data_IF_944705583090
#
_entry.id   IF_944705583090
#
_cell.length_a   1.000
_cell.length_b   1.000
_cell.length_c   1.000
_cell.angle_alpha   90.00
_cell.angle_beta   90.00
_cell.angle_gamma   90.00
#
_symmetry.space_group_name_H-M   'P 1'
#
loop_
_entity.id
_entity.type
_entity.pdbx_description
1 polymer ?
#
# COMPACT_ATOMS: atom_id res chain seq x y z
N UNK A 1 11.31 17.96 -12.27
CA UNK A 1 10.20 17.29 -13.42
C UNK A 1 9.01 16.99 -12.78
N UNK A 2 8.06 17.32 -13.56
CA UNK A 2 6.66 17.59 -13.08
C UNK A 2 5.94 15.66 -13.40
N UNK A 3 5.68 15.12 -12.11
CA UNK A 3 5.17 13.53 -12.00
C UNK A 3 4.27 14.05 -13.40
N UNK A 4 4.19 12.64 -14.42
CA UNK A 4 2.44 11.47 -14.68
C UNK A 4 1.99 12.04 -13.67
N UNK A 5 0.21 12.07 -14.07
CA UNK A 5 -0.96 11.59 -13.40
C UNK A 5 -0.49 10.10 -13.04
N UNK A 6 -0.28 8.74 -13.64
CA UNK A 6 0.40 7.72 -13.32
C UNK A 6 1.07 7.72 -12.06
N UNK A 7 2.00 8.10 -12.64
CA UNK A 7 3.08 8.46 -10.86
C UNK A 7 2.37 9.04 -9.85
N UNK A 8 1.55 10.01 -10.20
CA UNK A 8 1.32 10.64 -8.85
C UNK A 8 0.16 9.45 -8.48
N UNK A 9 -0.60 9.14 -9.06
CA UNK A 9 -1.27 7.90 -8.37
C UNK A 9 -0.52 6.43 -7.60
N UNK A 10 0.30 5.90 -8.17
CA UNK A 10 1.28 5.00 -7.80
C UNK A 10 1.62 5.97 -6.74
N UNK A 11 2.44 6.44 -6.63
CA UNK A 11 3.22 7.26 -4.99
C UNK A 11 1.92 7.18 -4.31
N UNK A 12 1.00 8.07 -4.75
CA UNK A 12 -0.06 8.50 -3.28
C UNK A 12 -0.71 7.17 -2.74
N UNK A 13 -0.78 5.84 -3.85
CA UNK A 13 -1.10 4.41 -3.40
C UNK A 13 -0.10 4.22 -2.05
N UNK A 14 0.75 3.72 -2.22
CA UNK A 14 2.22 3.80 -1.59
C UNK A 14 2.08 4.56 -0.57
N UNK A 15 1.78 5.68 -0.11
CA UNK A 15 2.02 6.79 0.87
C UNK A 15 0.36 6.47 1.55
N UNK A 16 -0.23 5.73 1.43
CA UNK A 16 -1.21 5.32 1.88
C UNK A 16 -1.51 3.75 2.76
N UNK A 17 -0.55 3.28 1.56
CA UNK A 17 -0.39 1.67 2.24
C UNK A 17 0.68 1.86 3.44
N UNK A 18 1.69 2.40 3.17
CA UNK A 18 2.79 3.19 4.32
C UNK A 18 2.26 3.86 5.50
N UNK A 19 1.36 4.50 5.09
CA UNK A 19 0.43 4.79 6.67
C UNK A 19 -0.46 3.96 7.48
N UNK A 20 -1.27 3.34 6.47
CA UNK A 20 -2.12 2.29 6.97
C UNK A 20 -1.25 0.72 7.74
N UNK A 21 -0.20 0.79 7.61
CA UNK A 21 0.68 -0.11 7.85
C UNK A 21 1.80 0.54 8.47
N UNK A 22 1.42 1.65 9.67
CA UNK A 22 2.69 1.94 10.47
C UNK A 22 2.19 2.21 11.75
N UNK A 23 3.01 1.79 12.55
CA UNK A 23 2.96 1.05 14.02
C UNK A 23 1.69 1.88 14.55
N UNK A 24 2.15 3.33 14.77
CA UNK A 24 0.84 3.71 15.14
C UNK A 24 -0.58 3.95 14.58
N UNK A 25 -0.89 3.52 13.58
CA UNK A 25 -2.33 2.90 12.43
C UNK A 25 -2.73 1.49 13.17
N UNK A 26 -1.56 0.89 12.70
CA UNK A 26 -1.81 -0.22 13.14
C UNK A 26 -1.84 -0.66 14.91
N UNK A 27 -1.42 -0.11 15.44
CA UNK A 27 -1.46 -0.09 17.22
C UNK A 27 -3.25 0.11 17.46
N UNK A 28 -3.80 1.14 16.42
CA UNK A 28 -4.99 1.63 16.40
C UNK A 28 -6.11 -0.17 16.00
N UNK A 29 -5.48 -0.31 15.46
CA UNK A 29 -6.42 -1.20 14.10
C UNK A 29 -6.10 -2.49 15.41
N UNK A 30 -5.16 -2.63 16.10
CA UNK A 30 -4.69 -3.83 16.73
C UNK A 30 -5.60 -3.82 18.50
N UNK A 31 -6.15 -2.56 18.95
CA UNK A 31 -6.70 -1.93 19.86
C UNK A 31 -8.33 -2.57 19.34
N UNK A 32 -8.64 -2.27 18.35
CA UNK A 32 -9.79 -2.34 17.53
C UNK A 32 -9.76 -3.84 17.59
N UNK A 33 -9.77 -4.45 16.83
CA UNK A 33 -9.54 -5.53 17.19
C UNK A 33 -9.18 -7.09 18.36
N UNK A 34 -8.67 -6.02 19.46
CA UNK A 34 -8.92 -6.67 20.70
C UNK A 34 -10.29 -6.86 21.07
N UNK A 35 -10.81 -5.64 20.76
CA UNK A 35 -12.49 -5.41 21.26
C UNK A 35 -13.83 -6.35 20.12
N UNK A 36 -13.06 -6.30 18.72
CA UNK A 36 -13.57 -7.10 17.81
C UNK A 36 -12.91 -7.83 17.14
N UNK A 37 -12.50 -9.12 17.47
CA UNK A 37 -11.56 -9.90 16.86
C UNK A 37 -12.27 -10.65 15.51
N UNK A 38 -13.33 -10.81 15.10
CA UNK A 38 -13.55 -11.28 13.96
C UNK A 38 -14.76 -10.22 13.33
N UNK A 39 -14.43 -9.56 12.24
CA UNK A 39 -15.00 -8.55 11.30
C UNK A 39 -15.72 -8.87 9.91
N UNK A 40 -16.92 -9.13 10.00
CA UNK A 40 -17.79 -10.23 9.03
C UNK A 40 -17.60 -11.63 8.78
N UNK A 41 -17.18 -12.15 10.13
CA UNK A 41 -16.72 -13.78 10.42
C UNK A 41 -14.82 -13.74 10.04
N UNK A 42 -14.60 -12.51 9.95
CA UNK A 42 -12.66 -12.95 9.30
C UNK A 42 -12.16 -12.53 10.68
N UNK A 43 -10.59 -13.00 11.00
CA UNK A 43 -9.84 -12.34 11.56
C UNK A 43 -9.45 -10.70 11.51
N UNK A 44 -10.03 -9.52 12.22
CA UNK A 44 -9.69 -7.93 11.73
C UNK A 44 -8.73 -7.61 11.73
N UNK A 45 -7.33 -8.14 12.55
CA UNK A 45 -6.36 -7.87 12.37
C UNK A 45 -5.47 -8.53 10.69
N UNK A 46 -5.87 -9.58 10.98
CA UNK A 46 -5.60 -10.56 9.57
C UNK A 46 -6.17 -9.94 8.46
N UNK A 47 -7.44 -9.49 7.85
CA UNK A 47 -8.36 -8.72 7.13
C UNK A 47 -7.08 -7.38 6.72
N UNK A 48 -6.86 -6.59 7.56
CA UNK A 48 -6.62 -5.50 7.49
C UNK A 48 -4.84 -5.62 7.05
N UNK A 49 -4.48 -6.70 7.77
CA UNK A 49 -2.75 -6.55 7.38
C UNK A 49 -3.00 -6.84 5.43
N UNK A 50 -3.51 -8.36 5.37
CA UNK A 50 -4.08 -8.77 4.27
C UNK A 50 -4.25 -8.11 2.87
N UNK A 51 -5.52 -6.98 3.19
CA UNK A 51 -5.62 -6.07 2.60
C UNK A 51 -4.44 -4.93 2.36
N UNK A 52 -3.79 -4.31 3.23
CA UNK A 52 -3.07 -3.14 2.76
C UNK A 52 -1.97 -3.94 1.86
N UNK A 53 -1.30 -5.42 2.02
CA UNK A 53 -0.05 -5.26 1.54
C UNK A 53 -1.09 -6.01 0.03
N UNK A 54 -1.73 -7.14 0.11
CA UNK A 54 -2.31 -7.00 -1.20
C UNK A 54 -2.20 -5.74 -2.18
N UNK A 55 -2.84 -5.37 -2.01
CA UNK A 55 -2.80 -3.69 -2.73
C UNK A 55 -1.56 -3.27 -2.61
N UNK A 56 -0.88 -2.99 -1.49
CA UNK A 56 1.20 -2.45 -1.91
C UNK A 56 1.78 -3.04 -3.21
N UNK A 57 1.51 -4.71 -2.60
CA UNK A 57 2.04 -5.42 -4.00
C UNK A 57 1.62 -5.26 -5.32
N UNK A 58 0.32 -5.15 -5.49
CA UNK A 58 -0.32 -4.79 -7.18
C UNK A 58 0.49 -3.77 -7.18
N UNK A 59 0.55 -2.39 -6.40
CA UNK A 59 0.92 -1.23 -6.78
C UNK A 59 2.35 -1.27 -7.06
N UNK A 60 2.74 -1.69 -7.00
CA UNK A 60 4.34 -2.43 -6.32
C UNK A 60 4.48 -2.83 -8.28
N UNK A 61 3.60 -3.85 -8.95
CA UNK A 61 4.01 -4.59 -9.89
C UNK A 61 3.38 -3.49 -10.64
N UNK A 62 2.57 -2.72 -10.69
CA UNK A 62 2.60 -1.57 -11.68
C UNK A 62 3.12 -0.66 -11.37
N UNK A 63 3.25 -0.23 -10.75
CA UNK A 63 5.05 0.57 -10.59
C UNK A 63 6.17 0.10 -11.85
N UNK A 64 6.97 -0.94 -11.37
CA UNK A 64 7.69 -1.72 -11.97
C UNK A 64 7.14 -1.67 -13.50
N UNK A 65 6.43 -2.08 -13.65
CA UNK A 65 6.01 -2.02 -15.02
C UNK A 65 5.65 -1.09 -16.39
N UNK A 66 5.35 0.05 -15.22
CA UNK A 66 5.38 1.53 -15.61
C UNK A 66 6.79 2.43 -15.61
N UNK A 67 7.54 1.89 -14.80
CA UNK A 67 8.89 2.68 -14.65
C UNK A 67 9.87 3.07 -15.97
N UNK A 68 9.82 2.07 -16.82
CA UNK A 68 10.54 2.51 -18.21
C UNK A 68 9.70 3.50 -19.39
N UNK A 69 8.00 3.62 -18.87
CA UNK A 69 7.34 4.74 -19.64
C UNK A 69 7.60 6.12 -19.28
N UNK A 70 8.20 5.80 -17.52
CA UNK A 70 8.19 7.56 -17.09
C UNK A 70 9.92 8.04 -17.21
N UNK A 71 10.73 7.17 -17.67
CA UNK A 71 11.81 7.20 -18.07
C UNK A 71 12.60 7.62 -16.77
N UNK A 72 12.23 6.60 -15.90
CA UNK A 72 12.59 6.03 -14.50
C UNK A 72 13.47 4.95 -14.08
N UNK A 73 13.54 4.55 -15.44
CA UNK A 73 14.69 3.14 -15.43
C UNK A 73 16.23 3.63 -15.31
N UNK A 74 16.63 2.64 -14.94
CA UNK A 74 18.31 2.76 -14.74
C UNK A 74 18.71 3.41 -16.24
N UNK A 75 19.33 4.42 -16.10
CA UNK A 75 20.03 4.97 -17.55
C UNK A 75 21.57 4.09 -17.58
N UNK A 76 20.95 3.57 -19.29
CA UNK A 76 21.68 2.63 -19.72
C UNK A 76 23.76 4.02 -19.43
N UNK A 77 24.90 3.57 -19.24
CA UNK A 77 26.09 3.90 -19.24
C UNK A 77 26.45 4.31 -20.83
#
# INVERSE_FOLDING_TARGET
>A
MKLSTGEKIVYAIFAVVLIMVNPPILQAVNNYAIAKPFTFGWPTLLVWLDFWYVVGTATFLIGVLKIKAWGKDYQKP
#
